data_IF_734559890511
#
_entry.id   IF_734559890511
#
_cell.length_a   1.000
_cell.length_b   1.000
_cell.length_c   1.000
_cell.angle_alpha   90.00
_cell.angle_beta   90.00
_cell.angle_gamma   90.00
#
_symmetry.space_group_name_H-M   'P 1'
#
loop_
_entity.id
_entity.type
_entity.pdbx_description
1 polymer ?
#
# COMPACT_ATOMS: atom_id res chain seq x y z
N UNK A 1 21.21 0.57 -5.45
CA UNK A 1 21.46 -0.74 -4.39
C UNK A 1 20.45 -1.03 -4.76
N UNK A 2 21.10 -2.99 -5.40
CA UNK A 2 20.17 -3.97 -4.97
C UNK A 2 19.75 -4.31 -3.80
N UNK A 3 18.50 -4.76 -3.76
CA UNK A 3 17.76 -5.17 -3.00
C UNK A 3 17.51 -6.76 -3.02
N UNK A 4 17.77 -7.58 -1.59
CA UNK A 4 17.53 -9.07 -1.95
C UNK A 4 16.39 -9.00 -2.41
N UNK A 5 15.83 -9.98 -2.77
CA UNK A 5 14.19 -10.95 -2.62
C UNK A 5 13.74 -10.81 -1.40
N UNK A 6 14.41 -11.28 -0.33
CA UNK A 6 13.98 -11.03 1.13
C UNK A 6 13.08 -9.63 1.78
N UNK A 7 14.48 -8.69 0.93
CA UNK A 7 14.15 -7.15 1.40
C UNK A 7 12.75 -6.72 0.93
N UNK A 8 13.08 -7.16 -0.56
CA UNK A 8 11.83 -6.68 -1.22
C UNK A 8 10.29 -7.42 -0.70
N UNK A 9 10.55 -8.29 0.06
CA UNK A 9 9.37 -9.08 0.16
C UNK A 9 8.85 -8.46 1.54
N UNK A 10 9.65 -8.21 2.38
CA UNK A 10 9.88 -7.08 4.07
C UNK A 10 9.07 -6.02 3.18
N UNK A 11 9.95 -5.08 2.30
CA UNK A 11 9.28 -4.08 2.15
C UNK A 11 7.78 -4.02 1.58
N UNK A 12 7.55 -4.82 0.96
CA UNK A 12 6.49 -5.10 0.44
C UNK A 12 5.07 -5.49 1.65
N UNK A 13 5.46 -6.34 2.45
CA UNK A 13 4.85 -6.95 3.25
C UNK A 13 4.85 -5.92 4.46
N UNK A 14 5.79 -5.07 4.81
CA UNK A 14 5.65 -3.53 6.10
C UNK A 14 4.79 -2.53 5.02
N UNK A 15 4.94 -2.56 3.78
CA UNK A 15 4.05 -1.17 2.86
C UNK A 15 2.32 -1.96 3.23
N UNK A 16 2.10 -3.34 3.19
CA UNK A 16 0.67 -3.82 3.56
C UNK A 16 -0.21 -3.82 4.54
N UNK A 17 0.64 -2.56 5.83
CA UNK A 17 0.30 -2.20 7.00
C UNK A 17 0.47 -0.98 7.46
N UNK A 18 0.83 0.13 6.24
CA UNK A 18 0.84 0.89 6.56
C UNK A 18 2.58 1.79 7.42
N UNK A 19 3.23 0.79 7.24
CA UNK A 19 4.60 0.88 8.00
C UNK A 19 5.15 1.98 7.30
N UNK A 20 6.06 2.84 8.33
CA UNK A 20 6.31 4.46 7.82
C UNK A 20 8.05 3.71 7.06
N UNK A 21 7.82 4.59 5.94
CA UNK A 21 9.50 4.08 5.28
C UNK A 21 11.06 4.21 6.33
N UNK A 22 10.47 5.18 7.02
CA UNK A 22 11.86 5.27 8.69
C UNK A 22 11.50 4.30 9.36
N UNK A 23 11.07 3.47 9.68
CA UNK A 23 10.92 2.38 10.13
C UNK A 23 10.97 0.86 9.69
N UNK A 24 10.75 0.84 8.59
CA UNK A 24 11.04 -0.29 7.67
C UNK A 24 12.82 -0.06 7.40
N UNK A 25 13.35 1.17 7.02
CA UNK A 25 14.71 1.11 7.23
C UNK A 25 15.60 0.78 8.31
N UNK A 26 14.97 1.23 9.67
CA UNK A 26 15.38 0.55 10.80
C UNK A 26 15.32 -0.80 10.64
N UNK A 27 14.56 -1.51 10.87
CA UNK A 27 14.22 -3.18 10.77
C UNK A 27 15.61 -3.77 9.59
N UNK A 28 14.98 -3.53 8.52
CA UNK A 28 16.43 -3.64 7.45
C UNK A 28 17.72 -3.62 7.66
N UNK A 29 17.61 -2.62 8.53
CA UNK A 29 19.32 -1.96 8.64
C UNK A 29 19.70 -0.92 7.32
N UNK A 30 18.98 -0.57 6.42
CA UNK A 30 19.55 0.71 5.60
C UNK A 30 18.87 2.44 5.75
N UNK A 31 19.82 2.57 4.94
CA UNK A 31 19.22 4.58 4.71
C UNK A 31 18.00 4.56 4.57
N UNK A 32 17.14 5.36 5.50
CA UNK A 32 15.79 5.57 5.37
C UNK A 32 16.07 6.67 4.25
N UNK A 33 16.72 7.73 3.59
CA UNK A 33 16.81 8.45 2.71
C UNK A 33 17.21 7.79 1.43
N UNK A 34 17.88 6.76 1.41
CA UNK A 34 17.83 5.89 -0.08
C UNK A 34 16.89 5.38 -0.13
N UNK A 35 16.00 4.48 1.20
CA UNK A 35 14.84 3.78 0.36
C UNK A 35 13.88 4.76 0.09
N UNK A 36 13.90 5.71 0.44
CA UNK A 36 12.50 6.90 0.10
C UNK A 36 13.23 7.22 -1.45
N UNK A 37 14.32 7.63 -1.28
CA UNK A 37 14.85 7.84 -3.29
C UNK A 37 14.22 6.73 -3.88
N UNK A 38 14.71 5.62 -3.51
CA UNK A 38 14.59 4.41 -4.50
C UNK A 38 13.35 4.27 -4.51
N UNK A 39 12.77 4.01 -4.15
CA UNK A 39 10.86 4.27 -3.89
C UNK A 39 10.15 5.39 -4.56
N UNK A 40 10.64 6.59 -4.58
CA UNK A 40 10.28 7.41 -5.50
C UNK A 40 10.53 7.09 -7.34
N UNK A 41 11.17 6.40 -7.50
CA UNK A 41 12.06 5.98 -8.85
C UNK A 41 10.77 4.45 -8.88
N UNK A 42 10.07 5.01 -9.91
CA UNK A 42 9.19 4.12 -10.76
C UNK A 42 9.61 2.98 -11.39
N UNK A 43 10.95 3.02 -11.89
CA UNK A 43 11.85 2.29 -12.26
C UNK A 43 11.85 1.22 -11.64
N UNK A 44 12.17 1.47 -10.31
CA UNK A 44 12.57 0.02 -9.25
C UNK A 44 11.94 -0.71 -8.96
N UNK A 45 12.52 -1.64 -8.35
CA UNK A 45 11.81 -2.77 -8.19
C UNK A 45 11.65 -3.07 -6.78
N UNK A 46 12.23 -1.83 -6.10
CA UNK A 46 11.46 -1.45 -4.34
C UNK A 46 10.49 -0.95 -4.62
N UNK A 47 10.24 0.37 -5.96
CA UNK A 47 9.10 1.06 -5.66
C UNK A 47 7.95 0.44 -6.75
N UNK A 48 8.05 -0.74 -7.24
CA UNK A 48 6.72 -1.93 -7.49
C UNK A 48 6.39 -2.22 -6.35
N UNK A 49 7.51 -2.99 -5.50
CA UNK A 49 7.02 -3.66 -4.19
C UNK A 49 6.31 -2.89 -2.72
N UNK A 50 6.68 -1.97 -2.61
CA UNK A 50 6.44 -0.70 -1.83
C UNK A 50 4.57 -0.33 -2.24
N UNK A 51 4.64 -0.09 -3.66
CA UNK A 51 2.97 0.45 -3.96
C UNK A 51 2.57 -0.88 -3.83
N UNK A 52 2.73 -1.86 -4.59
CA UNK A 52 1.98 -3.43 -4.23
C UNK A 52 1.49 -3.21 -3.24
N UNK A 53 2.46 -3.48 -2.38
CA UNK A 53 2.11 -3.51 -0.90
C UNK A 53 1.13 -2.44 -0.35
N UNK A 54 0.97 -1.30 -0.94
CA UNK A 54 0.50 -0.35 -0.52
C UNK A 54 -1.25 -0.91 -1.04
N UNK A 55 -1.25 -1.04 -2.15
CA UNK A 55 -2.69 -1.33 -2.78
C UNK A 55 -2.91 -2.20 -2.36
N UNK A 56 -2.75 -3.38 -2.39
CA UNK A 56 -2.65 -4.78 -1.46
C UNK A 56 -3.84 -4.28 0.04
N UNK A 57 -3.60 -3.42 0.68
CA UNK A 57 -4.06 -2.63 2.06
C UNK A 57 -5.18 -2.20 1.85
N UNK A 58 -5.41 -1.50 0.70
CA UNK A 58 -6.53 -0.55 -0.07
C UNK A 58 -7.12 -1.50 -0.75
N UNK A 59 -6.97 -2.79 -1.69
CA UNK A 59 -8.01 -4.04 -1.23
C UNK A 59 -8.14 -4.54 -0.33
N UNK A 60 -8.23 -4.51 0.45
CA UNK A 60 -8.51 -5.31 2.08
C UNK A 60 -9.56 -4.17 2.54
N UNK A 61 -9.40 -3.07 2.40
CA UNK A 61 -10.22 -1.87 2.94
C UNK A 61 -11.20 -2.11 2.60
N UNK A 62 -11.24 -1.87 1.22
CA UNK A 62 -12.43 -1.88 0.23
C UNK A 62 -13.26 -3.42 0.14
N UNK A 63 -12.71 -4.37 0.35
CA UNK A 63 -13.30 -5.32 0.62
C UNK A 63 -14.26 -5.52 1.70
N UNK A 64 -13.87 -5.50 3.10
CA UNK A 64 -14.19 -4.80 4.63
C UNK A 64 -15.39 -3.55 4.06
N UNK A 65 -15.20 -2.59 3.56
CA UNK A 65 -16.40 -1.79 3.18
C UNK A 65 -17.18 -2.07 2.75
N UNK A 66 -17.07 -2.98 1.69
CA UNK A 66 -18.42 -3.92 1.23
C UNK A 66 -18.68 -4.73 1.86
N UNK A 67 -18.40 -5.37 2.92
CA UNK A 67 -19.01 -6.32 4.12
C UNK A 67 -19.82 -5.62 4.62
N UNK A 68 -18.87 -4.55 5.39
CA UNK A 68 -20.25 -3.63 6.19
C UNK A 68 -21.43 -3.08 5.24
N UNK A 69 -21.32 -2.62 4.26
CA UNK A 69 -22.44 -2.29 3.10
C UNK A 69 -23.37 -3.57 3.18
N UNK A 70 -23.06 -4.42 2.71
CA UNK A 70 -23.61 -5.39 2.25
C UNK A 70 -24.96 -5.66 3.77
N UNK A 71 -24.14 -5.62 4.65
CA UNK A 71 -25.00 -5.40 6.40
C UNK A 71 -25.66 -4.68 6.73
N UNK A 72 -25.54 -3.16 5.76
CA UNK A 72 -26.72 -2.33 6.32
C UNK A 72 -25.94 -0.90 7.01
N UNK A 73 -24.38 -1.02 6.94
CA UNK A 73 -24.01 0.01 7.44
C UNK A 73 -24.26 1.41 6.70
N UNK A 74 -24.58 2.48 6.87
CA UNK A 74 -25.41 3.57 6.54
C UNK A 74 -24.31 4.38 6.08
N UNK A 75 -22.68 4.05 6.88
CA UNK A 75 -21.62 4.94 6.53
C UNK A 75 -20.97 4.25 5.35
N UNK A 76 -21.23 3.13 5.09
CA UNK A 76 -20.19 1.86 4.46
C UNK A 76 -21.15 1.72 3.13
N UNK A 77 -21.91 2.04 3.10
CA UNK A 77 -23.09 2.56 2.02
C UNK A 77 -22.45 3.92 0.97
N UNK A 78 -22.35 5.21 1.92
CA UNK A 78 -21.82 6.46 1.48
C UNK A 78 -20.21 6.17 1.00
N UNK A 79 -19.74 5.62 1.56
CA UNK A 79 -18.18 5.52 1.40
C UNK A 79 -18.07 4.58 0.16
N UNK A 80 -18.85 3.36 0.13
CA UNK A 80 -18.45 2.42 -1.17
C UNK A 80 -19.16 2.88 -2.81
N UNK A 81 -20.40 4.02 -2.13
CA UNK A 81 -20.52 4.94 -3.19
C UNK A 81 -19.57 5.71 -3.80
N UNK A 82 -19.00 6.42 -2.83
CA UNK A 82 -17.64 7.62 -3.05
C UNK A 82 -16.23 6.54 -3.89
N UNK A 83 -15.90 5.81 -3.41
CA UNK A 83 -15.16 4.38 -4.10
C UNK A 83 -15.47 4.20 -5.42
N UNK A 84 -16.88 4.26 -5.73
CA UNK A 84 -16.97 3.59 -7.70
C UNK A 84 -17.25 4.90 -8.18
N UNK A 85 -17.44 6.02 -7.64
CA UNK A 85 -17.38 7.37 -8.25
C UNK A 85 -15.60 7.73 -8.24
N UNK A 86 -14.75 7.15 -7.50
CA UNK A 86 -13.43 8.07 -7.69
C UNK A 86 -12.72 6.52 -8.67
N UNK A 87 -13.70 5.77 -9.11
CA UNK A 87 -12.80 4.22 -10.02
C UNK A 87 -13.78 5.14 -11.45
N UNK A 88 -14.38 5.26 -11.58
CA UNK A 88 -15.32 6.57 -12.65
C UNK A 88 -14.32 7.02 -13.37
N UNK A 89 -13.75 7.74 -12.00
CA UNK A 89 -12.94 8.91 -12.19
C UNK A 89 -11.74 9.19 -12.56
N UNK A 90 -10.68 7.54 -12.51
CA UNK A 90 -9.58 7.30 -13.06
C UNK A 90 -9.65 6.19 -14.21
N UNK A 91 -11.05 6.23 -14.86
CA UNK A 91 -11.35 5.36 -16.48
C UNK A 91 -10.75 6.06 -17.15
#
# INVERSE_FOLDING_TARGET
MDYTEEQLTQIEQYASIYLKISDMAVILGISATQLRENIADKSTEVSRRYHRGKAASRVKLLHQEMQLAYVGSPLALENTRNNLLDMEDDE
#
